data_IF_186946996351
#
_entry.id   IF_186946996351
#
_cell.length_a   1.000
_cell.length_b   1.000
_cell.length_c   1.000
_cell.angle_alpha   90.00
_cell.angle_beta   90.00
_cell.angle_gamma   90.00
#
_symmetry.space_group_name_H-M   'P 1'
#
loop_
_entity.id
_entity.type
_entity.pdbx_description
1 polymer ?
#
# COMPACT_ATOMS: atom_id res chain seq x y z
N UNK A 1 -13.46 -32.66 -7.06
CA UNK A 1 -13.96 -32.20 -7.93
C UNK A 1 -13.71 -30.70 -8.02
N UNK A 2 -12.57 -30.79 -9.76
CA UNK A 2 -12.23 -29.50 -9.69
C UNK A 2 -13.18 -28.56 -10.25
N UNK A 3 -13.56 -27.40 -9.29
CA UNK A 3 -14.74 -26.77 -9.92
C UNK A 3 -14.21 -25.67 -10.78
N UNK A 4 -14.43 -25.45 -11.97
CA UNK A 4 -14.22 -24.26 -12.85
C UNK A 4 -14.74 -23.50 -12.09
N UNK A 5 -14.06 -21.93 -12.21
CA UNK A 5 -14.86 -20.70 -11.95
C UNK A 5 -15.69 -20.13 -13.35
N UNK A 6 -16.35 -20.59 -13.11
CA UNK A 6 -17.39 -19.60 -14.38
C UNK A 6 -17.83 -18.79 -14.35
N UNK A 7 -16.52 -17.52 -14.83
CA UNK A 7 -17.01 -16.13 -14.56
C UNK A 7 -16.33 -15.76 -16.18
N UNK A 8 -17.36 -14.56 -16.64
CA UNK A 8 -17.13 -13.79 -17.99
C UNK A 8 -15.79 -13.02 -18.23
N UNK A 9 -14.95 -12.71 -17.84
CA UNK A 9 -13.26 -12.73 -17.68
C UNK A 9 -12.24 -13.65 -17.43
N UNK A 10 -12.69 -14.86 -17.04
CA UNK A 10 -11.96 -15.86 -17.10
C UNK A 10 -11.38 -16.23 -18.62
N UNK A 11 -10.52 -16.77 -18.73
CA UNK A 11 -9.78 -17.01 -20.09
C UNK A 11 -9.31 -18.51 -20.19
N UNK A 12 -8.58 -18.50 -18.97
CA UNK A 12 -7.89 -19.88 -18.87
C UNK A 12 -8.18 -20.39 -17.60
N UNK A 13 -8.45 -21.37 -17.38
CA UNK A 13 -8.16 -21.92 -15.75
C UNK A 13 -7.28 -22.92 -15.61
N UNK A 14 -6.85 -22.93 -14.62
CA UNK A 14 -5.63 -24.19 -14.15
C UNK A 14 -5.78 -24.75 -12.21
N UNK A 15 -4.52 -25.56 -12.74
CA UNK A 15 -4.72 -26.29 -11.06
C UNK A 15 -4.13 -24.99 -10.20
N UNK A 16 -5.10 -24.49 -9.24
CA UNK A 16 -5.03 -22.97 -8.18
C UNK A 16 -4.55 -22.10 -8.95
N UNK A 17 -5.11 -21.39 -10.05
CA UNK A 17 -5.46 -20.95 -10.66
C UNK A 17 -6.13 -19.97 -11.81
N UNK A 18 -6.85 -19.15 -12.06
CA UNK A 18 -7.66 -18.11 -13.38
C UNK A 18 -6.79 -17.13 -13.71
N UNK A 19 -7.04 -17.11 -15.01
CA UNK A 19 -6.08 -16.30 -15.96
C UNK A 19 -7.47 -15.70 -17.02
N UNK A 20 -6.65 -13.95 -17.07
CA UNK A 20 -7.45 -13.39 -17.76
C UNK A 20 -6.28 -12.57 -18.53
N UNK A 21 -6.95 -12.26 -20.10
CA UNK A 21 -6.14 -11.48 -20.66
C UNK A 21 -6.49 -10.13 -20.78
N UNK A 22 -5.94 -9.34 -20.89
CA UNK A 22 -6.52 -7.71 -20.69
C UNK A 22 -5.75 -6.26 -21.45
N UNK A 23 -6.58 -6.06 -22.69
CA UNK A 23 -5.62 -5.67 -23.46
C UNK A 23 -6.10 -4.21 -23.84
N UNK A 24 -6.77 -3.87 -22.49
CA UNK A 24 -6.81 -1.95 -22.16
C UNK A 24 -5.27 -1.48 -21.42
N UNK A 25 -4.81 -0.34 -22.02
CA UNK A 25 -4.12 0.73 -21.65
C UNK A 25 -3.93 0.51 -20.15
N UNK A 26 -5.24 1.03 -19.76
CA UNK A 26 -5.21 1.36 -17.90
C UNK A 26 -5.76 -0.18 -17.63
N UNK A 27 -5.49 -1.01 -16.22
CA UNK A 27 -6.14 -1.66 -15.39
C UNK A 27 -6.64 -0.79 -14.74
N UNK A 28 -7.74 -0.92 -13.90
CA UNK A 28 -8.18 -0.36 -12.98
C UNK A 28 -9.14 -1.00 -12.60
N UNK A 29 -9.40 -0.92 -11.02
CA UNK A 29 -10.33 -1.82 -9.69
C UNK A 29 -11.53 -1.76 -10.74
N UNK A 30 -11.96 -2.48 -11.60
CA UNK A 30 -13.27 -2.04 -12.07
C UNK A 30 -14.24 -3.76 -11.62
N UNK A 31 -16.01 -2.84 -11.84
CA UNK A 31 -16.63 -4.28 -10.80
C UNK A 31 -16.41 -5.56 -11.70
N UNK A 32 -16.07 -5.97 -12.40
CA UNK A 32 -15.83 -6.91 -12.88
C UNK A 32 -14.39 -7.98 -12.73
N UNK A 33 -13.32 -6.81 -12.58
CA UNK A 33 -12.49 -7.34 -12.26
C UNK A 33 -12.14 -7.44 -10.54
N UNK A 34 -12.61 -6.75 -9.70
CA UNK A 34 -12.94 -6.79 -8.55
C UNK A 34 -13.97 -8.32 -8.14
N UNK A 35 -14.90 -8.79 -9.03
CA UNK A 35 -15.59 -10.08 -8.94
C UNK A 35 -14.93 -10.94 -9.29
N UNK A 36 -14.34 -11.00 -10.28
CA UNK A 36 -13.18 -12.35 -10.52
C UNK A 36 -12.33 -12.35 -9.57
N UNK A 37 -11.54 -11.67 -8.96
CA UNK A 37 -10.69 -11.37 -7.76
C UNK A 37 -11.24 -11.91 -7.02
N UNK A 38 -12.12 -11.16 -6.04
CA UNK A 38 -13.10 -12.10 -5.28
C UNK A 38 -13.31 -13.26 -5.26
N UNK A 39 -13.61 -13.84 -6.19
CA UNK A 39 -14.13 -15.12 -6.68
C UNK A 39 -12.74 -16.34 -6.38
N UNK A 40 -11.82 -15.94 -7.11
CA UNK A 40 -10.77 -16.74 -7.43
C UNK A 40 -9.94 -16.77 -5.91
N UNK A 41 -9.88 -15.92 -5.42
CA UNK A 41 -9.60 -15.91 -3.64
C UNK A 41 -10.48 -16.69 -2.79
N UNK A 42 -11.94 -16.64 -3.23
CA UNK A 42 -12.22 -17.52 -2.48
C UNK A 42 -12.37 -19.09 -2.26
N UNK A 43 -11.91 -19.33 -3.60
CA UNK A 43 -11.80 -20.58 -3.81
C UNK A 43 -10.46 -20.96 -3.73
N UNK A 44 -9.87 -20.22 -3.08
CA UNK A 44 -8.60 -20.25 -2.77
C UNK A 44 -7.15 -20.75 -4.33
N UNK A 45 -7.88 -20.41 -4.62
CA UNK A 45 -6.71 -19.93 -6.20
C UNK A 45 -6.33 -18.38 -6.38
N UNK A 46 -5.40 -18.20 -7.46
CA UNK A 46 -4.88 -17.23 -7.60
C UNK A 46 -5.51 -16.25 -9.09
N UNK A 47 -5.47 -15.72 -9.23
CA UNK A 47 -5.46 -14.56 -10.12
C UNK A 47 -4.56 -14.22 -10.80
N UNK A 48 -4.46 -14.39 -12.06
CA UNK A 48 -3.23 -13.87 -13.21
C UNK A 48 -3.90 -12.86 -14.11
N UNK A 49 -3.38 -11.74 -13.88
CA UNK A 49 -3.74 -10.76 -15.03
C UNK A 49 -2.77 -10.60 -16.24
N UNK A 50 -3.04 -10.86 -17.54
CA UNK A 50 -1.64 -10.78 -18.71
C UNK A 50 -2.06 -9.74 -18.95
N UNK A 51 -1.55 -8.66 -19.61
CA UNK A 51 -1.26 -7.91 -20.57
C UNK A 51 -0.19 -7.57 -21.07
N UNK A 52 -0.42 -5.99 -22.01
CA UNK A 52 0.53 -5.87 -23.17
C UNK A 52 1.69 -4.77 -22.13
N UNK A 53 2.77 -4.70 -22.88
CA UNK A 53 4.05 -3.86 -22.12
C UNK A 53 3.59 -2.31 -21.77
N UNK A 54 2.80 -1.78 -22.54
CA UNK A 54 2.33 -0.55 -22.21
C UNK A 54 1.17 -0.16 -21.41
N UNK A 55 0.53 -0.98 -20.82
CA UNK A 55 -0.68 -1.22 -19.75
C UNK A 55 0.01 -0.94 -18.04
N UNK A 56 -0.90 -0.11 -17.81
CA UNK A 56 -0.53 0.47 -16.55
C UNK A 56 -1.59 0.22 -15.44
N UNK A 57 -1.41 0.08 -14.10
CA UNK A 57 -2.16 -0.43 -13.37
C UNK A 57 -2.48 0.60 -12.23
N UNK A 58 -3.70 1.24 -11.85
CA UNK A 58 -4.07 1.78 -10.88
C UNK A 58 -3.78 1.10 -9.59
N UNK A 59 -3.20 2.30 -8.83
CA UNK A 59 -3.17 1.69 -7.59
C UNK A 59 -3.99 0.83 -6.30
N UNK A 60 -5.23 1.27 -6.69
CA UNK A 60 -6.54 0.17 -5.94
C UNK A 60 -6.71 -1.15 -6.64
N UNK A 61 -6.30 -1.37 -7.65
CA UNK A 61 -5.96 -2.30 -8.64
C UNK A 61 -4.79 -3.19 -8.22
N UNK A 62 -3.86 -2.68 -8.00
CA UNK A 62 -2.21 -3.43 -7.37
C UNK A 62 -2.49 -4.10 -5.74
N UNK A 63 -3.33 -3.38 -5.29
CA UNK A 63 -3.41 -3.26 -3.96
C UNK A 63 -4.48 -5.01 -3.91
N UNK A 64 -5.72 -4.46 -4.77
CA UNK A 64 -6.55 -5.66 -4.52
C UNK A 64 -5.67 -7.22 -5.39
N UNK A 65 -4.97 -6.75 -6.13
CA UNK A 65 -4.66 -8.12 -6.63
C UNK A 65 -3.44 -8.86 -5.65
N UNK A 66 -2.62 -7.67 -4.69
CA UNK A 66 -1.78 -7.85 -4.13
C UNK A 66 -2.62 -9.28 -2.97
N UNK A 67 -3.43 -8.90 -2.27
CA UNK A 67 -4.49 -8.57 -1.46
C UNK A 67 -4.98 -10.34 -1.64
N UNK A 68 -5.26 -10.50 -3.42
CA UNK A 68 -5.90 -12.13 -3.32
C UNK A 68 -3.90 -12.76 -4.08
N UNK A 69 -2.76 -12.40 -3.79
CA UNK A 69 -1.75 -13.09 -4.06
C UNK A 69 -2.01 -13.39 -5.52
N UNK A 70 -2.65 -12.44 -6.38
CA UNK A 70 -2.54 -12.39 -7.37
C UNK A 70 -1.22 -12.18 -8.40
N UNK A 71 -1.21 -12.43 -10.06
CA UNK A 71 -0.13 -11.54 -10.24
C UNK A 71 -0.32 -10.93 -11.40
N UNK A 72 0.40 -10.23 -12.00
CA UNK A 72 0.53 -8.84 -13.24
C UNK A 72 1.25 -9.52 -14.17
N UNK A 73 1.24 -10.09 -15.20
CA UNK A 73 1.95 -11.08 -16.31
C UNK A 73 1.59 -9.97 -17.37
N UNK A 74 2.89 -8.98 -17.88
CA UNK A 74 3.36 -8.73 -18.99
C UNK A 74 3.92 -9.74 -20.19
N UNK A 75 3.04 -9.97 -21.31
CA UNK A 75 3.05 -10.33 -22.45
C UNK A 75 4.03 -9.30 -23.77
N UNK A 76 5.14 -9.98 -23.55
CA UNK A 76 6.12 -9.07 -25.05
C UNK A 76 5.53 -9.52 -26.20
N UNK A 77 6.41 -8.49 -26.71
CA UNK A 77 6.21 -8.75 -28.63
C UNK A 77 7.19 -10.02 -29.22
N UNK A 78 8.10 -10.23 -28.48
CA UNK A 78 9.17 -10.77 -28.91
C UNK A 78 9.11 -12.35 -28.53
N UNK A 79 9.27 -12.81 -27.26
CA UNK A 79 9.50 -13.78 -26.80
C UNK A 79 9.19 -14.26 -25.31
N UNK A 80 7.91 -14.34 -24.80
CA UNK A 80 7.42 -14.95 -24.11
C UNK A 80 6.69 -14.04 -23.02
N UNK A 81 7.02 -14.15 -21.40
CA UNK A 81 6.16 -13.34 -20.24
C UNK A 81 7.35 -13.07 -19.24
N UNK A 82 6.76 -11.94 -18.83
CA UNK A 82 7.82 -11.74 -17.37
C UNK A 82 6.22 -10.94 -16.34
N UNK A 83 6.84 -11.34 -14.87
CA UNK A 83 6.39 -10.70 -14.04
C UNK A 83 6.33 -9.16 -14.02
N UNK A 84 5.19 -8.41 -13.60
CA UNK A 84 5.67 -7.28 -13.72
C UNK A 84 5.45 -6.44 -12.14
N UNK A 85 6.41 -7.31 -11.25
CA UNK A 85 6.74 -7.18 -9.71
C UNK A 85 8.17 -7.49 -9.88
N UNK A 86 8.49 -8.12 -10.36
CA UNK A 86 10.02 -9.02 -9.96
C UNK A 86 10.43 -8.87 -11.23
N UNK A 87 10.01 -8.66 -12.36
CA UNK A 87 10.85 -8.78 -13.55
C UNK A 87 11.35 -9.96 -14.07
N UNK A 88 10.80 -10.92 -13.25
CA UNK A 88 11.48 -12.61 -13.95
C UNK A 88 11.08 -12.84 -14.86
N UNK A 89 11.46 -13.65 -15.70
CA UNK A 89 11.14 -14.20 -17.60
C UNK A 89 10.41 -14.92 -16.91
N UNK A 90 9.14 -15.83 -17.76
CA UNK A 90 8.26 -16.63 -17.34
C UNK A 90 7.78 -17.29 -18.79
N UNK A 91 8.27 -18.77 -18.98
CA UNK A 91 7.81 -19.62 -20.49
C UNK A 91 6.64 -19.37 -20.63
N UNK A 92 5.78 -19.79 -19.13
CA UNK A 92 4.20 -19.28 -19.50
C UNK A 92 3.56 -18.61 -18.34
N UNK A 93 2.66 -17.75 -18.41
CA UNK A 93 1.74 -17.34 -16.92
C UNK A 93 1.88 -17.76 -15.74
N UNK A 94 1.42 -18.92 -15.53
CA UNK A 94 1.53 -19.87 -14.45
C UNK A 94 2.78 -20.18 -13.59
N UNK A 95 3.75 -19.87 -14.38
CA UNK A 95 5.49 -20.05 -13.47
C UNK A 95 5.68 -18.99 -12.55
N UNK A 96 4.43 -17.78 -12.65
CA UNK A 96 4.06 -16.55 -11.92
C UNK A 96 4.47 -17.38 -10.09
N UNK A 97 3.20 -18.32 -10.34
CA UNK A 97 3.08 -19.22 -9.14
C UNK A 97 4.24 -19.44 -8.25
N UNK A 98 5.34 -19.71 -8.88
CA UNK A 98 5.95 -20.76 -8.14
C UNK A 98 7.77 -19.83 -8.38
N UNK A 99 7.39 -19.03 -8.11
CA UNK A 99 8.31 -17.37 -7.99
C UNK A 99 8.30 -17.37 -6.34
N UNK A 100 9.87 -17.20 -5.91
CA UNK A 100 10.41 -17.07 -4.59
C UNK A 100 11.61 -17.13 -4.47
N UNK A 101 12.00 -16.11 -3.66
CA UNK A 101 13.68 -15.99 -3.33
C UNK A 101 14.16 -15.30 -3.85
N UNK A 102 15.71 -14.99 -3.84
CA UNK A 102 16.33 -14.07 -4.60
C UNK A 102 16.06 -14.42 -6.06
N UNK A 103 15.94 -13.67 -7.14
CA UNK A 103 16.06 -13.29 -8.52
C UNK A 103 17.22 -13.31 -8.77
N UNK A 104 17.56 -14.38 -9.80
CA UNK A 104 19.61 -13.94 -10.29
C UNK A 104 18.82 -12.80 -11.49
N UNK A 105 19.83 -12.05 -11.75
CA UNK A 105 19.98 -10.73 -12.56
C UNK A 105 19.67 -11.34 -13.84
N UNK A 106 20.67 -12.44 -14.15
CA UNK A 106 20.23 -12.70 -15.99
C UNK A 106 18.99 -13.38 -15.79
N UNK A 107 17.98 -13.61 -14.96
CA UNK A 107 16.38 -14.07 -15.29
C UNK A 107 15.52 -13.01 -15.02
N UNK A 108 16.22 -11.70 -15.26
CA UNK A 108 15.24 -10.50 -15.29
C UNK A 108 14.90 -10.15 -16.59
N UNK A 109 13.91 -10.01 -17.26
CA UNK A 109 13.62 -9.71 -18.61
C UNK A 109 14.21 -8.72 -18.89
N UNK A 110 14.85 -7.89 -20.33
CA UNK A 110 14.96 -6.82 -21.04
C UNK A 110 14.30 -5.52 -20.41
N UNK A 111 12.68 -5.72 -21.01
CA UNK A 111 11.74 -4.83 -21.34
C UNK A 111 11.25 -4.24 -19.90
N UNK A 112 11.73 -4.97 -18.60
CA UNK A 112 11.87 -4.84 -17.02
C UNK A 112 12.42 -3.13 -17.13
N UNK A 113 13.71 -3.95 -16.83
CA UNK A 113 15.18 -2.88 -17.06
C UNK A 113 14.78 -1.17 -17.39
N UNK A 114 13.71 -1.03 -18.76
CA UNK A 114 14.15 -0.12 -19.64
C UNK A 114 13.40 0.88 -18.34
N UNK A 115 14.01 2.11 -18.90
CA UNK A 115 13.62 3.17 -17.72
C UNK A 115 12.48 4.16 -18.09
N UNK A 116 11.55 4.30 -17.12
CA UNK A 116 10.61 5.31 -16.98
C UNK A 116 10.72 6.81 -17.87
N UNK A 117 10.50 6.88 -18.67
CA UNK A 117 10.12 8.10 -19.42
C UNK A 117 10.11 9.30 -18.90
N UNK A 118 9.09 9.31 -17.68
CA UNK A 118 9.05 10.40 -16.80
C UNK A 118 8.64 9.66 -15.20
N UNK A 119 9.35 10.17 -14.00
CA UNK A 119 9.33 10.14 -13.20
C UNK A 119 8.84 11.51 -11.99
N UNK A 120 8.46 11.04 -11.16
CA UNK A 120 7.91 12.12 -10.27
C UNK A 120 8.43 11.12 -8.52
N UNK A 121 8.85 12.53 -7.97
CA UNK A 121 8.88 12.09 -6.40
C UNK A 121 7.49 12.46 -5.67
N UNK A 122 7.06 10.47 -5.36
CA UNK A 122 5.89 10.02 -4.52
C UNK A 122 6.26 9.62 -3.07
N UNK A 123 5.00 10.07 -2.55
CA UNK A 123 4.91 10.10 -1.36
C UNK A 123 3.95 9.08 -0.96
N UNK A 124 4.18 7.83 -0.12
CA UNK A 124 3.29 6.56 0.12
C UNK A 124 3.07 6.81 1.93
N UNK A 125 2.08 6.90 1.96
CA UNK A 125 1.66 6.69 3.46
C UNK A 125 0.94 5.80 3.42
N UNK A 126 1.19 5.12 4.86
CA UNK A 126 0.63 4.27 5.16
C UNK A 126 0.04 4.00 6.70
N UNK A 127 -0.96 4.36 7.51
CA UNK A 127 -1.76 4.02 8.78
C UNK A 127 -2.82 3.13 8.88
N UNK A 128 -2.49 2.54 10.16
CA UNK A 128 -3.77 2.14 10.37
C UNK A 128 -3.93 2.35 12.12
N UNK A 129 -5.60 2.61 11.79
CA UNK A 129 -6.01 3.33 13.06
C UNK A 129 -7.38 2.23 13.69
N UNK A 130 -7.39 2.32 14.71
CA UNK A 130 -8.18 2.07 15.75
C UNK A 130 -9.68 2.73 16.08
N UNK A 131 -10.76 3.05 15.93
CA UNK A 131 -12.05 3.42 16.34
C UNK A 131 -12.53 3.09 17.55
N UNK A 132 -12.83 3.85 18.41
CA UNK A 132 -13.51 2.99 19.47
C UNK A 132 -15.05 3.03 19.12
N UNK A 133 -15.78 2.38 19.06
CA UNK A 133 -17.41 2.08 19.19
C UNK A 133 -18.08 3.05 20.25
N UNK A 134 -17.43 3.09 21.17
CA UNK A 134 -18.45 3.56 22.22
C UNK A 134 -18.37 5.42 21.46
N UNK A 135 -17.65 5.76 20.69
CA UNK A 135 -18.33 6.80 19.87
C UNK A 135 -18.92 7.16 18.58
N UNK A 136 -19.33 8.30 18.26
CA UNK A 136 -19.73 8.06 16.67
C UNK A 136 -18.55 8.19 16.08
N UNK A 137 -18.30 6.87 15.33
CA UNK A 137 -17.35 6.87 14.55
C UNK A 137 -17.44 7.22 13.23
N UNK A 138 -16.33 8.24 12.53
CA UNK A 138 -16.46 9.00 10.86
C UNK A 138 -15.18 8.70 10.70
N UNK A 139 -15.37 7.52 9.65
CA UNK A 139 -14.14 6.99 9.02
C UNK A 139 -13.64 7.89 8.21
N UNK A 140 -12.47 7.31 7.55
CA UNK A 140 -11.67 8.52 6.78
C UNK A 140 -11.21 9.62 6.65
N UNK A 141 -10.76 10.15 8.11
CA UNK A 141 -10.12 10.93 9.04
C UNK A 141 -8.63 10.79 8.72
N UNK A 142 -7.93 10.01 8.66
CA UNK A 142 -6.21 9.80 8.16
C UNK A 142 -6.39 9.96 6.31
N UNK A 143 -7.15 10.03 5.85
CA UNK A 143 -7.07 10.35 4.61
C UNK A 143 -7.57 11.48 4.14
N UNK A 144 -8.43 11.91 4.79
CA UNK A 144 -8.79 13.59 4.86
C UNK A 144 -7.36 14.40 5.60
N UNK A 145 -6.92 14.30 6.76
CA UNK A 145 -5.98 15.24 7.90
C UNK A 145 -4.57 14.63 6.38
N UNK A 146 -3.78 13.46 5.85
CA UNK A 146 -2.67 13.30 5.46
C UNK A 146 -3.45 14.15 3.76
N UNK A 147 -4.29 14.20 3.07
CA UNK A 147 -4.27 14.60 1.70
C UNK A 147 -4.35 16.15 2.10
N UNK A 148 -4.75 16.82 3.13
CA UNK A 148 -4.55 18.34 3.91
C UNK A 148 -2.97 18.75 3.84
N UNK A 149 -2.21 18.19 4.29
CA UNK A 149 -1.03 18.09 4.25
C UNK A 149 -0.26 17.94 2.87
N UNK A 150 -0.62 16.80 2.28
CA UNK A 150 -0.13 17.03 0.43
C UNK A 150 -0.77 17.76 -0.23
N UNK A 151 -1.86 18.04 -0.54
CA UNK A 151 -2.56 18.42 -2.04
C UNK A 151 -2.77 19.68 -1.42
N UNK A 152 -3.21 20.34 0.16
CA UNK A 152 -3.81 21.11 0.48
C UNK A 152 -5.48 21.22 0.39
N UNK A 153 -6.04 20.43 -0.19
CA UNK A 153 -7.34 19.76 0.08
C UNK A 153 -7.53 18.61 -0.17
N UNK A 154 -9.32 18.40 0.59
CA UNK A 154 -9.67 17.25 0.75
C UNK A 154 -9.46 16.24 -0.48
N UNK A 155 -9.68 15.07 -0.47
CA UNK A 155 -10.41 14.35 -1.45
C UNK A 155 -11.35 14.77 -2.62
N UNK A 156 -11.33 14.25 -3.70
CA UNK A 156 -12.45 15.22 -4.73
C UNK A 156 -13.42 13.86 -5.07
N UNK A 157 -13.45 12.92 -5.33
CA UNK A 157 -14.37 11.91 -5.79
C UNK A 157 -13.81 10.37 -4.98
N UNK A 158 -14.66 9.24 -4.50
CA UNK A 158 -14.66 8.32 -3.97
C UNK A 158 -15.40 7.51 -4.62
N UNK A 159 -15.35 5.87 -3.86
CA UNK A 159 -16.13 4.85 -4.54
C UNK A 159 -15.46 3.54 -4.35
N UNK A 160 -16.37 2.06 -4.03
CA UNK A 160 -15.75 0.85 -3.98
C UNK A 160 -15.07 0.57 -5.07
N UNK A 161 -15.36 0.91 -6.13
CA UNK A 161 -14.26 1.09 -7.50
C UNK A 161 -14.37 1.77 -8.54
N UNK A 162 -13.16 1.53 -9.51
CA UNK A 162 -13.00 2.54 -10.65
C UNK A 162 -13.93 2.39 -11.60
N UNK A 163 -14.14 3.12 -12.28
CA UNK A 163 -14.27 4.73 -12.31
C UNK A 163 -15.13 5.48 -10.92
N UNK A 164 -14.25 6.34 -10.17
CA UNK A 164 -15.53 6.81 -9.39
C UNK A 164 -15.94 7.86 -9.39
N UNK A 165 -17.41 8.13 -9.38
CA UNK A 165 -18.16 8.60 -9.74
C UNK A 165 -18.89 9.86 -8.30
N UNK A 166 -18.88 9.60 -7.27
CA UNK A 166 -19.21 9.86 -5.96
C UNK A 166 -18.55 10.90 -5.71
N UNK A 167 -18.68 12.18 -5.32
CA UNK A 167 -18.26 13.12 -4.40
C UNK A 167 -17.69 12.60 -3.31
N UNK A 168 -16.84 13.48 -2.83
CA UNK A 168 -15.64 13.33 -1.17
C UNK A 168 -16.80 13.44 0.06
N UNK A 169 -17.49 12.07 0.29
CA UNK A 169 -18.19 11.90 1.44
C UNK A 169 -17.98 10.88 2.72
N UNK A 170 -17.56 11.58 3.47
CA UNK A 170 -16.93 10.69 4.90
C UNK A 170 -18.28 10.32 5.66
N UNK A 171 -19.18 10.66 5.31
CA UNK A 171 -20.56 10.49 6.43
C UNK A 171 -21.63 9.76 5.60
N UNK A 172 -21.34 9.85 4.37
CA UNK A 172 -22.10 8.45 4.07
C UNK A 172 -20.97 7.52 3.21
N UNK A 173 -19.68 7.56 3.23
CA UNK A 173 -18.78 5.97 3.46
C UNK A 173 -19.16 5.75 4.87
N UNK A 174 -19.08 6.62 5.72
CA UNK A 174 -19.06 5.66 7.31
C UNK A 174 -20.20 4.76 7.14
N UNK A 175 -21.62 5.67 6.83
CA UNK A 175 -22.51 5.29 6.45
C UNK A 175 -22.91 3.62 5.77
N UNK A 176 -22.32 3.60 4.59
CA UNK A 176 -22.33 2.53 3.96
C UNK A 176 -21.45 1.39 4.32
N UNK A 177 -20.33 1.55 4.78
CA UNK A 177 -19.25 1.18 5.85
C UNK A 177 -20.02 0.09 6.57
N UNK A 178 -21.08 1.03 7.42
CA UNK A 178 -21.83 0.16 8.45
C UNK A 178 -23.25 -0.49 8.20
N UNK A 179 -23.69 -0.32 6.95
CA UNK A 179 -24.47 -1.39 6.39
C UNK A 179 -23.95 -2.60 5.80
N UNK A 180 -22.48 -2.33 5.73
CA UNK A 180 -21.49 -3.69 5.29
C UNK A 180 -21.90 -4.53 6.75
N UNK A 181 -21.28 -4.39 7.73
CA UNK A 181 -20.77 -4.92 9.02
C UNK A 181 -21.45 -6.09 9.27
N UNK A 182 -20.78 -7.20 9.25
CA UNK A 182 -19.73 -7.28 9.52
C UNK A 182 -18.55 -7.61 8.57
N UNK A 183 -18.84 -7.22 7.37
CA UNK A 183 -18.14 -7.43 6.37
C UNK A 183 -16.95 -6.43 6.27
N UNK A 184 -15.72 -6.99 5.91
CA UNK A 184 -14.96 -5.98 5.47
C UNK A 184 -15.23 -5.05 4.55
N UNK A 185 -14.91 -3.73 4.24
CA UNK A 185 -15.13 -2.91 3.39
C UNK A 185 -13.95 -2.04 3.03
N UNK A 186 -13.60 -2.27 1.59
CA UNK A 186 -13.05 -1.53 0.49
C UNK A 186 -13.40 0.01 0.00
N UNK A 187 -12.60 0.85 0.20
CA UNK A 187 -12.99 2.33 -0.76
C UNK A 187 -11.71 2.85 -1.35
N UNK A 188 -12.03 3.58 -1.89
CA UNK A 188 -11.24 4.26 -2.78
C UNK A 188 -11.85 5.80 -2.88
N UNK A 189 -10.73 6.76 -2.47
CA UNK A 189 -10.31 8.19 -3.09
C UNK A 189 -9.05 8.69 -3.86
N UNK A 190 -9.82 9.63 -4.72
CA UNK A 190 -8.54 10.61 -5.63
C UNK A 190 -8.89 11.98 -4.71
N UNK A 191 -8.13 13.04 -5.07
CA UNK A 191 -7.55 13.74 -5.55
C UNK A 191 -7.41 14.51 -7.04
N UNK A 192 -8.26 15.68 -7.46
CA UNK A 192 -8.50 16.16 -8.62
C UNK A 192 -7.52 17.28 -8.70
N UNK A 193 -6.56 17.63 -8.41
CA UNK A 193 -5.43 18.94 -7.99
C UNK A 193 -4.09 18.98 -8.61
N UNK A 194 -3.30 20.10 -9.16
CA UNK A 194 -2.19 19.67 -9.46
C UNK A 194 -1.01 18.86 -8.91
N UNK A 195 -1.52 17.76 -7.69
CA UNK A 195 -0.72 17.54 -7.10
C UNK A 195 -1.62 16.15 -6.61
N UNK A 196 -1.67 15.06 -7.89
CA UNK A 196 -2.36 14.24 -7.65
C UNK A 196 -2.57 13.18 -6.39
N UNK A 197 -3.44 12.14 -6.19
CA UNK A 197 -3.23 11.79 -4.83
C UNK A 197 -4.09 10.84 -5.40
N UNK A 198 -4.23 9.76 -4.48
CA UNK A 198 -4.64 8.06 -4.72
C UNK A 198 -4.68 7.54 -3.27
N UNK A 199 -6.02 7.45 -2.31
CA UNK A 199 -6.01 7.07 -1.30
C UNK A 199 -7.23 5.29 -1.25
N UNK A 200 -6.40 4.55 -0.67
CA UNK A 200 -7.12 3.00 -0.55
C UNK A 200 -7.53 3.11 1.03
N UNK A 201 -9.16 3.00 1.42
CA UNK A 201 -9.37 2.65 2.89
C UNK A 201 -9.51 0.70 3.53
N UNK A 202 -9.03 0.60 3.60
CA UNK A 202 -9.69 -1.37 4.40
C UNK A 202 -10.47 -0.62 5.45
N UNK A 203 -11.44 -1.34 6.06
CA UNK A 203 -11.87 -1.23 7.25
C UNK A 203 -12.62 -2.65 7.58
N UNK A 204 -12.11 -3.12 8.75
CA UNK A 204 -12.12 -4.47 9.33
C UNK A 204 -12.98 -4.40 11.02
N UNK A 205 -14.29 -5.32 11.28
CA UNK A 205 -13.93 -5.22 12.51
C UNK A 205 -13.48 -5.99 13.46
N UNK A 206 -12.58 -5.76 14.43
CA UNK A 206 -11.86 -6.67 15.17
C UNK A 206 -12.66 -6.79 16.93
N UNK A 207 -12.17 -7.09 17.57
CA UNK A 207 -12.57 -7.87 18.52
C UNK A 207 -12.07 -6.47 19.82
N UNK A 208 -11.23 -5.32 19.06
CA UNK A 208 -11.10 -4.37 19.96
C UNK A 208 -11.92 -2.93 19.12
N UNK A 209 -12.71 -3.28 18.48
CA UNK A 209 -13.36 -1.93 17.57
C UNK A 209 -13.15 -2.02 16.34
N UNK A 210 -13.50 -0.63 15.29
CA UNK A 210 -13.30 -1.13 13.94
C UNK A 210 -11.89 -0.58 13.91
N UNK A 211 -11.06 -1.38 13.08
CA UNK A 211 -9.66 -0.81 12.57
C UNK A 211 -9.48 -0.29 10.86
N UNK A 212 -9.53 1.05 10.88
CA UNK A 212 -9.12 1.34 9.49
C UNK A 212 -7.64 1.81 8.99
N UNK A 213 -7.06 0.91 8.09
CA UNK A 213 -5.74 1.08 7.23
C UNK A 213 -5.95 2.17 6.17
N UNK A 214 -5.69 2.88 6.56
CA UNK A 214 -5.16 4.33 5.11
C UNK A 214 -4.36 3.91 4.59
N UNK A 215 -3.86 3.83 3.03
CA UNK A 215 -3.01 3.96 2.27
C UNK A 215 -3.49 5.09 1.09
N UNK A 216 -2.00 6.35 1.47
CA UNK A 216 -2.08 6.68 0.30
C UNK A 216 -0.80 7.26 -0.88
N UNK A 217 -1.29 7.49 -2.21
CA UNK A 217 0.36 7.25 -2.71
C UNK A 217 -0.42 8.79 -3.85
N UNK A 218 0.69 9.99 -3.07
CA UNK A 218 0.73 11.03 -3.89
C UNK A 218 1.60 11.68 -4.61
N UNK A 219 1.43 12.40 -5.67
CA UNK A 219 2.56 13.39 -6.07
C UNK A 219 3.21 14.58 -5.48
N UNK A 220 4.40 14.29 -5.09
CA UNK A 220 5.17 15.70 -4.11
C UNK A 220 5.79 16.29 -4.79
N UNK A 221 6.51 16.01 -6.36
CA UNK A 221 7.40 17.15 -6.92
C UNK A 221 8.10 16.34 -7.99
N UNK A 222 8.34 17.39 -8.62
CA UNK A 222 9.61 16.59 -9.95
C UNK A 222 10.91 16.38 -9.33
N UNK A 223 12.08 15.92 -9.65
CA UNK A 223 13.18 15.20 -8.93
C UNK A 223 13.38 16.49 -8.83
N UNK A 224 13.61 17.66 -10.18
CA UNK A 224 14.68 18.87 -10.28
C UNK A 224 13.86 20.06 -9.12
N UNK A 225 12.36 19.87 -8.55
CA UNK A 225 11.93 20.87 -8.38
C UNK A 225 12.61 20.97 -6.77
N UNK A 226 12.66 22.74 -6.56
CA UNK A 226 12.85 22.65 -4.78
C UNK A 226 11.75 21.88 -3.81
N UNK A 227 10.96 21.69 -4.17
CA UNK A 227 9.99 21.35 -3.11
C UNK A 227 10.32 20.01 -2.79
N UNK A 228 11.11 18.90 -3.54
CA UNK A 228 11.58 18.21 -3.19
C UNK A 228 13.29 17.96 -1.85
N UNK A 229 12.85 19.07 -1.63
CA UNK A 229 14.06 19.49 -0.22
C UNK A 229 13.42 18.93 1.06
N UNK A 230 12.50 19.22 1.13
CA UNK A 230 11.67 18.36 2.44
C UNK A 230 10.78 17.68 2.60
N UNK A 231 11.21 17.04 2.01
CA UNK A 231 10.29 15.51 2.03
C UNK A 231 9.83 14.42 3.14
N UNK A 232 11.27 14.44 4.00
CA UNK A 232 11.01 13.77 4.98
C UNK A 232 10.51 14.91 5.86
N UNK A 233 10.19 16.08 6.11
CA UNK A 233 9.36 16.67 7.05
C UNK A 233 8.18 16.78 6.49
N UNK A 234 8.11 16.71 5.08
CA UNK A 234 6.31 16.51 4.88
C UNK A 234 6.02 15.19 4.98
N UNK A 235 7.10 13.94 5.32
CA UNK A 235 6.39 12.71 5.60
C UNK A 235 5.88 12.56 7.25
N UNK A 236 7.02 13.56 7.80
CA UNK A 236 6.58 13.38 9.49
C UNK A 236 5.37 14.34 9.52
N UNK A 237 4.90 15.32 8.65
CA UNK A 237 3.46 16.27 9.06
C UNK A 237 2.64 15.59 8.35
N UNK A 238 2.74 14.41 7.50
CA UNK A 238 1.67 13.47 7.74
C UNK A 238 1.49 12.79 8.79
N UNK A 239 2.31 11.62 9.13
CA UNK A 239 2.10 10.58 10.06
C UNK A 239 1.50 11.92 11.45
N UNK A 240 2.19 13.11 11.73
CA UNK A 240 1.41 14.04 12.86
C UNK A 240 -0.01 14.56 12.69
N UNK A 241 -0.22 14.37 11.29
CA UNK A 241 -1.67 14.78 11.25
C UNK A 241 -2.43 13.68 11.32
N UNK A 242 -1.90 12.12 10.50
CA UNK A 242 -2.25 10.78 10.98
C UNK A 242 -3.33 10.99 12.59
N UNK A 243 -1.68 11.05 13.13
CA UNK A 243 -1.67 10.83 14.97
C UNK A 243 -3.22 11.44 15.30
N UNK A 244 -3.61 12.29 14.84
CA UNK A 244 -4.89 13.19 15.59
C UNK A 244 -6.22 12.48 15.43
N UNK A 245 -5.68 11.41 14.72
CA UNK A 245 -7.28 10.58 14.36
C UNK A 245 -7.25 9.55 14.73
N UNK A 246 -8.53 9.38 15.73
CA UNK A 246 -8.45 7.70 16.43
C UNK A 246 -7.56 7.69 17.04
N UNK A 247 -7.53 6.15 17.68
CA UNK A 247 -6.10 5.82 17.97
C UNK A 247 -5.21 5.26 17.28
N UNK A 248 -4.23 5.95 16.42
CA UNK A 248 -3.23 5.32 15.93
C UNK A 248 -2.63 3.94 16.70
N UNK A 249 -2.33 2.50 15.60
CA UNK A 249 -1.87 2.01 15.88
C UNK A 249 -0.29 1.80 15.44
N UNK A 250 -0.21 2.35 14.09
CA UNK A 250 1.28 2.82 13.60
C UNK A 250 0.75 3.57 12.51
N UNK A 251 2.29 3.74 11.92
CA UNK A 251 1.99 4.35 10.73
C UNK A 251 3.40 4.27 9.83
N UNK A 252 4.12 4.61 8.31
CA UNK A 252 4.99 4.49 7.88
C UNK A 252 5.14 5.29 6.58
N UNK A 253 6.12 5.94 6.24
CA UNK A 253 5.82 7.49 4.78
C UNK A 253 7.52 6.87 4.74
N UNK A 254 7.13 6.20 2.90
CA UNK A 254 8.27 6.00 2.43
C UNK A 254 8.24 6.72 1.14
N UNK A 255 9.26 7.79 0.80
CA UNK A 255 9.51 8.17 -0.49
C UNK A 255 9.95 7.26 -1.43
N UNK A 256 9.72 7.55 -2.45
CA UNK A 256 9.06 6.82 -3.66
C UNK A 256 9.33 7.33 -5.11
N UNK A 257 9.70 6.77 -5.86
CA UNK A 257 9.42 7.25 -7.28
C UNK A 257 8.97 6.53 -8.32
N UNK A 258 7.69 7.41 -8.97
CA UNK A 258 6.87 6.80 -10.02
C UNK A 258 6.20 7.74 -10.82
N UNK A 259 5.02 7.08 -11.32
CA UNK A 259 4.75 7.50 -12.64
C UNK A 259 4.03 9.40 -12.23
N UNK A 260 3.88 10.39 -13.21
CA UNK A 260 2.94 11.40 -12.81
C UNK A 260 1.33 11.40 -12.87
N UNK A 261 0.93 9.83 -12.77
CA UNK A 261 -0.86 9.68 -13.27
C UNK A 261 -0.76 8.84 -11.79
N UNK A 262 0.08 8.23 -10.94
CA UNK A 262 0.45 7.04 -10.14
C UNK A 262 0.20 6.11 -10.31
N UNK A 263 -0.19 5.79 -11.42
CA UNK A 263 -0.34 4.49 -11.94
C UNK A 263 1.10 3.35 -12.26
N UNK A 264 0.71 2.27 -11.48
CA UNK A 264 2.26 1.56 -12.03
C UNK A 264 2.87 1.08 -13.22
N UNK A 265 3.67 1.33 -13.48
CA UNK A 265 4.50 0.56 -14.52
C UNK A 265 4.75 -0.49 -14.55
N UNK A 266 4.91 -1.61 -15.41
CA UNK A 266 5.91 -2.73 -15.49
C UNK A 266 7.06 -2.69 -16.05
N UNK A 267 7.94 -1.53 -15.21
CA UNK A 267 9.03 -1.68 -15.29
C UNK A 267 9.46 -1.47 -13.98
N UNK A 268 11.17 -1.60 -13.91
CA UNK A 268 11.60 -1.60 -12.69
C UNK A 268 11.72 0.14 -12.17
N UNK A 269 11.30 -0.02 -11.14
CA UNK A 269 11.57 1.26 -10.35
C UNK A 269 12.87 0.98 -8.87
N UNK A 270 13.08 2.02 -8.54
CA UNK A 270 14.13 2.10 -7.67
C UNK A 270 13.01 1.61 -6.04
N UNK A 271 14.07 0.74 -5.23
CA UNK A 271 13.19 0.80 -4.27
C UNK A 271 12.91 2.03 -3.39
N UNK A 272 11.60 2.08 -2.30
CA UNK A 272 11.29 3.19 -1.64
C UNK A 272 11.99 3.26 -0.55
N UNK A 273 12.38 4.47 0.13
CA UNK A 273 12.79 4.65 0.95
C UNK A 273 12.24 5.22 2.40
N UNK A 274 12.50 4.49 3.48
CA UNK A 274 11.47 4.88 4.79
C UNK A 274 11.87 6.16 5.06
N UNK A 275 10.61 7.29 5.32
CA UNK A 275 10.84 8.64 5.60
C UNK A 275 10.77 9.01 7.22
N UNK A 276 9.43 8.39 7.27
CA UNK A 276 9.30 8.32 9.19
C UNK A 276 8.39 7.47 9.38
N UNK A 277 8.44 7.04 10.81
CA UNK A 277 8.02 5.83 11.59
C UNK A 277 6.90 6.57 12.56
N UNK A 278 5.38 6.31 12.23
CA UNK A 278 4.59 6.33 13.66
C UNK A 278 4.39 4.70 14.63
N UNK A 279 4.68 5.26 15.68
CA UNK A 279 4.15 3.93 16.62
C UNK A 279 3.11 4.55 17.81
N UNK A 280 2.04 3.80 17.63
CA UNK A 280 0.67 4.46 18.31
C UNK A 280 0.96 4.00 19.70
N UNK A 281 -0.07 4.30 20.49
CA UNK A 281 -0.06 4.14 21.70
C UNK A 281 -0.38 2.70 22.25
N UNK A 282 -1.02 2.06 21.52
CA UNK A 282 -0.92 0.14 21.79
C UNK A 282 0.24 0.39 21.90
N UNK A 283 1.21 0.36 20.66
CA UNK A 283 2.69 -0.15 20.47
C UNK A 283 3.60 0.45 21.37
N UNK A 284 3.27 1.14 21.57
CA UNK A 284 4.32 2.06 22.94
C UNK A 284 4.27 1.01 23.67
N UNK A 285 3.08 0.71 24.76
CA UNK A 285 2.84 0.24 25.90
C UNK A 285 2.66 -1.07 25.68
N UNK A 286 2.95 -1.71 24.35
CA UNK A 286 3.02 -3.27 24.25
C UNK A 286 4.97 -3.35 24.06
N UNK A 287 5.74 -2.71 23.62
CA UNK A 287 6.66 -2.63 23.83
C UNK A 287 7.74 -2.49 25.50
N UNK A 288 7.00 -1.43 26.32
CA UNK A 288 7.22 -1.52 27.73
C UNK A 288 8.01 -0.08 27.41
N UNK A 289 8.14 0.99 26.80
CA UNK A 289 9.14 2.26 26.51
C UNK A 289 8.12 3.31 26.72
N UNK A 290 8.94 4.03 27.73
CA UNK A 290 8.52 5.18 27.85
C UNK A 290 8.59 6.25 26.20
N UNK A 291 7.63 6.59 26.14
CA UNK A 291 7.94 7.20 24.79
C UNK A 291 8.58 8.78 24.87
N UNK A 292 8.39 9.27 25.81
CA UNK A 292 9.75 10.28 25.80
C UNK A 292 10.82 10.23 25.95
N UNK A 293 11.07 9.50 26.82
CA UNK A 293 12.60 8.84 27.30
C UNK A 293 13.20 8.14 25.78
N UNK A 294 11.99 7.37 25.08
CA UNK A 294 12.64 6.42 23.62
C UNK A 294 12.45 7.74 22.42
N UNK A 295 11.62 8.82 22.37
CA UNK A 295 12.07 10.02 21.40
C UNK A 295 12.72 10.64 21.54
N UNK A 296 13.76 10.57 22.55
CA UNK A 296 14.97 11.24 22.92
C UNK A 296 15.79 10.58 22.87
N UNK A 297 15.85 9.80 23.01
CA UNK A 297 17.03 8.47 22.41
C UNK A 297 16.98 8.20 21.05
N UNK A 298 16.18 8.62 20.30
CA UNK A 298 15.99 7.89 18.73
C UNK A 298 15.61 9.56 17.67
N UNK A 299 16.06 10.56 18.90
CA UNK A 299 15.72 12.28 17.82
C UNK A 299 14.23 12.20 17.20
N UNK A 300 12.87 11.58 18.09
CA UNK A 300 12.23 11.74 17.12
C UNK A 300 10.61 12.60 18.50
N UNK A 301 9.44 12.75 18.25
CA UNK A 301 8.70 13.81 18.88
C UNK A 301 7.86 12.85 19.38
N UNK A 302 7.45 12.96 20.45
CA UNK A 302 6.13 12.27 21.37
C UNK A 302 4.90 12.91 20.33
N UNK A 303 4.06 12.10 20.12
CA UNK A 303 2.38 12.62 19.64
C UNK A 303 1.37 11.72 20.73
N UNK A 304 0.00 12.24 20.63
CA UNK A 304 -0.88 12.05 20.97
C UNK A 304 -1.07 12.48 22.33
N UNK A 305 -1.91 11.75 23.09
CA UNK A 305 -2.51 12.48 24.79
C UNK A 305 -1.14 12.20 25.66
N UNK A 306 -1.27 13.12 26.60
CA UNK A 306 0.21 12.61 27.49
C UNK A 306 -0.60 11.31 28.57
N UNK A 307 -1.87 10.89 28.35
CA UNK A 307 -2.19 9.43 28.75
C UNK A 307 -2.14 8.07 27.90
N UNK A 308 -1.94 8.79 26.61
CA UNK A 308 -1.86 7.90 25.28
C UNK A 308 -0.76 8.05 24.54
N UNK A 309 0.34 8.01 25.12
CA UNK A 309 1.52 8.85 24.16
C UNK A 309 2.06 7.73 23.23
N UNK A 310 2.39 8.26 21.77
CA UNK A 310 3.25 7.50 20.80
C UNK A 310 3.90 8.18 21.15
N UNK A 311 4.52 7.73 19.32
CA UNK A 311 6.40 8.08 19.13
C UNK A 311 6.09 8.41 17.77
N UNK A 312 6.67 9.59 17.05
CA UNK A 312 6.86 9.71 16.05
C UNK A 312 8.18 9.68 15.61
N UNK A 313 9.12 8.97 14.66
CA UNK A 313 10.31 8.55 14.63
C UNK A 313 10.83 9.50 13.16
N UNK A 314 11.67 10.22 12.73
CA UNK A 314 12.34 10.12 11.37
C UNK A 314 13.22 9.20 11.58
N UNK A 315 13.16 8.63 10.56
CA UNK A 315 14.06 7.78 9.57
C UNK A 315 15.49 8.28 8.56
N UNK A 316 14.52 8.14 7.24
CA UNK A 316 16.05 8.52 6.34
C UNK A 316 15.53 9.93 5.43
N UNK A 317 16.26 9.88 4.28
CA UNK A 317 15.76 10.61 3.13
C UNK A 317 15.41 9.98 1.80
N UNK A 318 15.12 10.65 0.90
CA UNK A 318 15.03 9.89 -0.36
C UNK A 318 16.11 9.28 -0.97
N UNK A 319 17.18 10.10 -0.50
CA UNK A 319 18.75 9.44 -1.08
C UNK A 319 19.13 8.26 0.05
N UNK A 320 19.16 7.89 0.82
CA UNK A 320 19.03 6.71 1.75
C UNK A 320 18.68 6.88 3.23
N UNK A 321 19.40 5.52 3.74
CA UNK A 321 19.58 5.40 5.45
C UNK A 321 18.55 5.57 5.70
N UNK A 322 17.07 5.42 5.52
CA UNK A 322 15.86 4.87 6.09
C UNK A 322 15.53 3.75 6.68
N UNK A 323 16.02 2.62 6.03
CA UNK A 323 16.33 1.18 6.38
C UNK A 323 16.57 0.72 7.36
N UNK A 324 18.38 1.23 7.54
CA UNK A 324 19.47 1.38 8.14
C UNK A 324 18.55 1.37 9.67
N UNK A 325 17.99 3.13 9.51
CA UNK A 325 17.70 3.47 10.65
C UNK A 325 16.41 2.72 11.07
N UNK A 326 15.78 2.53 10.55
CA UNK A 326 14.43 1.49 10.71
C UNK A 326 14.68 0.39 11.38
N UNK A 327 15.93 -0.42 11.22
CA UNK A 327 16.34 -1.63 11.83
C UNK A 327 17.13 -1.60 13.11
N UNK A 328 17.69 0.30 13.53
CA UNK A 328 18.13 0.58 14.60
C UNK A 328 16.99 0.95 15.40
N UNK A 329 16.00 1.30 14.95
CA UNK A 329 14.69 1.82 15.93
C UNK A 329 13.47 0.34 16.19
N UNK A 330 13.37 -0.34 15.56
CA UNK A 330 12.61 -1.60 15.41
C UNK A 330 13.83 -2.67 15.70
N UNK A 331 14.87 -3.03 15.52
CA UNK A 331 15.90 -3.85 16.48
C UNK A 331 16.19 -4.20 17.98
N UNK A 332 15.95 -3.05 18.64
CA UNK A 332 15.14 -3.46 19.58
C UNK A 332 14.06 -3.58 20.56
N UNK A 333 13.30 -3.78 19.50
CA UNK A 333 11.77 -4.23 19.71
C UNK A 333 11.81 -5.44 19.43
N UNK A 334 10.82 -6.21 20.50
CA UNK A 334 10.78 -7.70 20.05
C UNK A 334 9.65 -7.70 18.63
N UNK A 335 10.41 -8.21 17.79
CA UNK A 335 9.85 -7.96 16.47
C UNK A 335 8.65 -8.51 16.23
N UNK A 336 8.26 -9.75 16.61
CA UNK A 336 7.51 -10.19 16.60
C UNK A 336 6.58 -10.25 17.32
N UNK A 337 6.45 -9.30 18.34
CA UNK A 337 5.63 -8.83 19.32
C UNK A 337 4.68 -7.73 18.47
N UNK A 338 5.66 -6.68 18.03
CA UNK A 338 5.46 -5.32 17.31
C UNK A 338 4.44 -6.19 16.05
N UNK A 339 5.03 -7.09 15.08
CA UNK A 339 4.33 -7.81 14.05
C UNK A 339 3.24 -8.25 14.59
N UNK A 340 2.51 -8.90 15.19
CA UNK A 340 1.27 -9.54 15.59
C UNK A 340 0.48 -8.62 16.40
N UNK A 341 0.84 -7.40 16.59
CA UNK A 341 0.36 -6.40 17.24
C UNK A 341 0.24 -5.66 16.50
N UNK A 342 0.26 -5.21 15.26
CA UNK A 342 0.43 -4.28 14.08
C UNK A 342 -0.88 -4.86 13.27
N UNK A 343 -1.53 -5.91 13.24
CA UNK A 343 -2.29 -6.39 11.92
C UNK A 343 -2.20 -5.94 10.91
N UNK A 344 -0.69 -6.01 10.43
CA UNK A 344 -0.36 -5.16 8.57
C UNK A 344 -1.20 -5.79 8.00
N UNK A 345 -1.55 -4.67 7.38
CA UNK A 345 -2.27 -5.24 5.42
C UNK A 345 -0.97 -6.06 4.85
N UNK A 346 -1.03 -6.88 4.17
CA UNK A 346 -0.08 -7.90 3.40
C UNK A 346 1.06 -6.93 2.54
N UNK A 347 0.30 -5.40 2.54
CA UNK A 347 1.45 -4.78 1.73
C UNK A 347 2.22 -4.28 2.58
N UNK A 348 2.22 -3.65 3.56
CA UNK A 348 3.01 -3.16 4.84
C UNK A 348 3.77 -4.45 5.11
N UNK A 349 3.19 -5.68 5.56
CA UNK A 349 4.05 -6.70 6.04
C UNK A 349 5.15 -7.34 4.56
N UNK A 350 4.84 -7.24 3.59
CA UNK A 350 5.92 -7.87 2.44
C UNK A 350 6.87 -6.22 2.12
N UNK A 351 7.23 -4.66 2.56
CA UNK A 351 8.14 -4.54 2.93
C UNK A 351 9.09 -4.77 3.24
N UNK A 352 8.73 -5.07 4.45
CA UNK A 352 9.60 -5.78 6.12
C UNK A 352 10.28 -7.41 5.39
N UNK A 353 9.39 -8.08 4.63
CA UNK A 353 9.93 -9.32 4.46
C UNK A 353 10.88 -9.49 3.36
N UNK A 354 10.42 -8.72 2.20
CA UNK A 354 11.00 -9.09 1.24
C UNK A 354 12.96 -8.74 1.31
N UNK A 355 13.24 -8.18 2.68
CA UNK A 355 14.76 -8.20 2.37
C UNK A 355 15.02 -8.91 3.97
N UNK A 356 14.25 -9.55 4.25
CA UNK A 356 14.42 -10.84 5.73
C UNK A 356 15.35 -12.29 4.67
N UNK A 357 16.12 -11.93 4.21
CA UNK A 357 17.20 -12.65 4.42
C UNK A 357 17.65 -13.14 5.31
N UNK A 358 17.69 -14.51 6.16
CA UNK A 358 18.19 -14.69 7.48
C UNK A 358 19.73 -14.54 7.24
N UNK A 359 20.69 -13.84 8.53
CA UNK A 359 21.31 -13.52 8.70
C UNK A 359 21.67 -15.55 8.97
N UNK A 360 22.73 -16.03 8.55
CA UNK A 360 23.50 -17.14 8.42
C UNK A 360 22.25 -18.18 10.00
N UNK A 361 21.92 -18.91 8.90
CA UNK A 361 21.50 -20.65 9.76
C UNK A 361 21.48 -21.40 8.37
#
# INVERSE_FOLDING_TARGET
MTLTIDHPLADATGEGWVLTEIHSEVLSLSQGLSDLLGRTATEGRRPLLVSGEHTRMTEPLAEALSSTQGHWIIRTRTDGFYDARSGARLDTPDAALSLGGPLDPARVHPAFLRATIRSRLQLVVSVSTRHRVSRPVRLGGVLDAVSEVVTQAPPTHWGALEPLLAAWDRDDLTERTRRRMPNDSRWIAVSASSRPLVGTLHISRTGQGLEETTRVVADVAGADDAASADLAGLARRSLAAAATVGMPLIGVVLGSIGSPDLARRATASPAPEPLALLVGPPGVRALGVDAAGWTAEVGGTTVGSPRLPGALIPLGSIDGGGWQRLDEVVAPLDRERLWRLLGLSPAVARLFFERGGTPDA
#
